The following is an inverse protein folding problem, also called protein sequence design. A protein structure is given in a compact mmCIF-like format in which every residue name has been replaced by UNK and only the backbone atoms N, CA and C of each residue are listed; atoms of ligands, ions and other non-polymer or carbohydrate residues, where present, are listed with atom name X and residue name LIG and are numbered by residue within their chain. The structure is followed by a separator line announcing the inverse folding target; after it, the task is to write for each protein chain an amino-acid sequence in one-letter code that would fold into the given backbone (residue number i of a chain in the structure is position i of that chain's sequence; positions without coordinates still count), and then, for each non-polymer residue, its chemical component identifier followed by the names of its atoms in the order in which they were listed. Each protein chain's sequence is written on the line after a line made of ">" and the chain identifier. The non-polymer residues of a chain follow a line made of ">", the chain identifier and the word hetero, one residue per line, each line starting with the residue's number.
data_IF_357780086637
#
_entry.id   IF_357780086637
#
_cell.length_a   1.000
_cell.length_b   1.000
_cell.length_c   1.000
_cell.angle_alpha   90.00
_cell.angle_beta   90.00
_cell.angle_gamma   90.00
#
_symmetry.space_group_name_H-M   'P 1'
#
loop_
_entity.id
_entity.type
_entity.pdbx_description
1 polymer ?
#
# COMPACT_ATOMS: atom_id res chain seq x y z
N UNK A 1 42.14 1.43 -41.21
CA UNK A 1 40.56 1.72 -40.45
C UNK A 1 40.98 2.10 -39.09
N UNK A 2 40.82 3.10 -38.69
CA UNK A 2 41.48 3.44 -37.19
C UNK A 2 41.08 4.67 -37.13
N UNK A 3 39.53 4.40 -37.08
CA UNK A 3 38.38 5.87 -36.69
C UNK A 3 37.04 5.09 -35.76
N UNK A 4 37.05 3.79 -35.33
CA UNK A 4 35.94 3.75 -34.38
C UNK A 4 36.26 3.13 -33.07
N UNK A 5 37.25 3.31 -32.45
CA UNK A 5 37.66 2.55 -31.28
C UNK A 5 37.20 4.15 -30.00
N UNK A 6 37.51 5.32 -30.46
CA UNK A 6 37.33 6.41 -29.45
C UNK A 6 35.95 6.89 -29.56
N UNK A 7 35.11 6.38 -30.51
CA UNK A 7 33.29 7.18 -30.46
C UNK A 7 32.65 6.03 -30.10
N UNK A 8 33.54 4.92 -29.53
CA UNK A 8 32.43 3.68 -28.87
C UNK A 8 32.48 4.21 -27.62
N UNK A 9 33.66 5.41 -26.96
CA UNK A 9 33.85 5.33 -25.49
C UNK A 9 33.14 6.79 -25.34
N UNK A 10 32.65 7.78 -26.22
CA UNK A 10 31.37 8.58 -26.11
C UNK A 10 30.01 8.47 -25.91
N UNK A 11 29.99 7.32 -26.38
CA UNK A 11 28.21 6.78 -26.74
C UNK A 11 28.14 5.97 -24.94
N UNK A 12 28.95 5.73 -24.64
CA UNK A 12 28.87 5.15 -23.15
C UNK A 12 28.71 6.32 -22.43
N UNK A 13 29.26 7.37 -22.47
CA UNK A 13 29.71 8.47 -21.25
C UNK A 13 28.11 9.07 -21.46
N UNK A 14 27.27 9.36 -22.62
CA UNK A 14 26.46 9.88 -23.15
C UNK A 14 25.56 10.02 -21.70
N UNK A 15 24.65 8.55 -21.90
CA UNK A 15 23.37 8.11 -20.87
C UNK A 15 23.99 8.39 -19.46
N UNK A 16 24.93 9.12 -19.08
CA UNK A 16 25.09 9.45 -17.59
C UNK A 16 25.18 10.24 -16.99
N UNK A 17 25.69 11.06 -18.32
CA UNK A 17 25.27 12.67 -17.61
C UNK A 17 24.05 13.49 -18.06
N UNK A 18 23.19 12.50 -19.31
CA UNK A 18 21.55 12.68 -18.99
C UNK A 18 20.85 12.01 -17.38
N UNK A 19 21.22 11.23 -17.04
CA UNK A 19 20.68 10.61 -15.73
C UNK A 19 21.11 11.45 -14.74
N UNK A 20 21.87 12.42 -14.57
CA UNK A 20 22.75 13.56 -13.56
C UNK A 20 21.86 14.84 -14.43
N UNK A 21 20.81 15.41 -14.84
CA UNK A 21 20.90 16.81 -14.98
C UNK A 21 18.63 15.88 -14.69
N UNK A 22 18.45 15.16 -14.29
CA UNK A 22 17.02 14.58 -14.32
C UNK A 22 16.72 15.41 -12.48
N UNK A 23 16.24 16.53 -12.77
CA UNK A 23 15.84 16.90 -11.19
C UNK A 23 14.83 15.66 -9.88
N UNK A 24 15.39 15.67 -8.43
CA UNK A 24 15.09 14.64 -8.18
C UNK A 24 13.43 14.71 -8.13
N UNK A 25 12.75 14.04 -8.10
CA UNK A 25 11.27 13.79 -8.52
C UNK A 25 11.12 15.01 -6.97
N UNK A 26 10.11 15.84 -6.91
CA UNK A 26 9.80 16.40 -6.14
C UNK A 26 8.94 15.62 -5.25
N UNK A 27 9.62 15.13 -3.70
CA UNK A 27 8.49 14.40 -3.21
C UNK A 27 7.35 15.51 -2.69
N UNK A 28 6.22 14.77 -2.56
CA UNK A 28 4.91 15.73 -2.58
C UNK A 28 4.73 16.21 -1.37
N UNK A 29 4.22 17.51 -0.28
CA UNK A 29 3.52 16.98 0.74
C UNK A 29 3.68 16.11 1.13
N UNK A 30 3.83 15.92 3.13
CA UNK A 30 3.73 15.07 3.70
C UNK A 30 2.04 14.58 3.70
N UNK A 31 1.72 12.98 3.40
CA UNK A 31 0.30 12.86 3.86
C UNK A 31 -0.05 12.13 5.15
N UNK A 32 -1.20 12.74 5.32
CA UNK A 32 -1.58 12.16 6.57
C UNK A 32 -1.94 10.45 6.71
N UNK A 33 -1.14 9.91 7.68
CA UNK A 33 -1.60 8.20 8.06
C UNK A 33 -2.77 8.19 8.24
N UNK A 34 -3.54 7.19 7.70
CA UNK A 34 -5.28 6.91 8.50
C UNK A 34 -4.90 5.17 8.49
N UNK A 35 -4.74 4.85 9.28
CA UNK A 35 -5.55 3.42 9.25
C UNK A 35 -6.60 2.96 9.70
N UNK A 36 -7.06 2.06 9.23
CA UNK A 36 -8.67 1.12 9.52
C UNK A 36 -8.69 0.40 9.65
N UNK A 37 -9.20 -0.18 10.99
CA UNK A 37 -8.76 -1.43 11.48
C UNK A 37 -10.30 -1.86 11.48
N UNK A 38 -10.93 -3.18 10.58
CA UNK A 38 -12.11 -3.64 10.28
C UNK A 38 -12.08 -5.10 10.66
N UNK A 39 -13.30 -5.60 10.18
CA UNK A 39 -13.48 -7.19 10.52
C UNK A 39 -14.62 -7.22 8.99
N UNK A 40 -13.95 -8.35 8.00
CA UNK A 40 -14.95 -8.30 6.64
C UNK A 40 -16.20 -8.59 7.01
N UNK A 41 -17.11 -9.33 8.28
CA UNK A 41 -17.89 -9.99 8.17
C UNK A 41 -18.90 -8.61 9.15
N UNK A 42 -18.30 -7.58 9.46
CA UNK A 42 -18.74 -6.69 10.69
C UNK A 42 -19.90 -5.69 9.85
N UNK A 43 -21.45 -5.42 9.50
CA UNK A 43 -21.95 -5.13 9.03
C UNK A 43 -21.98 -3.52 8.80
N UNK A 44 -21.36 -2.70 10.32
CA UNK A 44 -20.79 -1.22 10.35
C UNK A 44 -19.72 -1.08 9.44
N UNK A 45 -18.59 -1.93 9.56
CA UNK A 45 -17.11 -2.16 8.93
C UNK A 45 -17.71 -2.17 7.54
N UNK A 46 -18.29 -2.72 6.78
CA UNK A 46 -18.32 -2.73 5.53
C UNK A 46 -19.68 -1.66 4.68
N UNK A 47 -20.51 -1.16 5.38
CA UNK A 47 -20.88 0.23 5.66
C UNK A 47 -20.42 1.29 5.61
N UNK A 48 -19.61 1.53 6.55
CA UNK A 48 -18.19 2.99 6.56
C UNK A 48 -17.50 2.46 5.32
N UNK A 49 -16.83 1.47 4.82
CA UNK A 49 -16.19 1.68 3.78
C UNK A 49 -16.49 1.66 2.60
N UNK A 50 -18.37 0.84 1.98
CA UNK A 50 -18.24 1.42 1.27
C UNK A 50 -19.22 2.69 0.55
N UNK A 51 -19.59 3.42 2.16
CA UNK A 51 -20.68 4.59 1.60
C UNK A 51 -19.86 6.03 2.27
N UNK A 52 -18.86 5.60 3.11
CA UNK A 52 -17.72 6.77 3.56
C UNK A 52 -16.72 6.64 3.11
N UNK A 53 -15.38 5.75 3.38
CA UNK A 53 -14.40 5.89 2.41
C UNK A 53 -14.03 5.38 1.52
N UNK A 54 -15.05 5.25 0.45
CA UNK A 54 -15.09 5.24 -0.66
C UNK A 54 -14.64 6.29 -2.00
N UNK A 55 -15.51 7.49 -0.97
CA UNK A 55 -15.80 8.72 -1.22
C UNK A 55 -14.22 9.71 -1.42
N UNK A 56 -13.62 9.13 -0.81
CA UNK A 56 -11.84 9.21 -0.91
C UNK A 56 -11.41 9.38 -1.85
N UNK A 57 -11.52 8.48 -2.61
CA UNK A 57 -11.13 8.02 -4.21
C UNK A 57 -11.74 9.18 -5.03
N UNK A 58 -12.84 9.22 -5.08
CA UNK A 58 -13.84 10.42 -5.68
C UNK A 58 -13.47 11.82 -5.71
N UNK A 59 -13.07 12.51 -4.07
CA UNK A 59 -12.87 13.51 -3.92
C UNK A 59 -10.98 13.89 -4.09
N UNK A 60 -10.38 12.57 -4.59
CA UNK A 60 -8.84 12.93 -5.09
C UNK A 60 -8.20 13.19 -3.31
N UNK A 61 -9.09 12.90 -2.23
CA UNK A 61 -8.41 13.09 -0.87
C UNK A 61 -7.83 11.72 -0.74
N UNK A 62 -7.59 10.86 -1.43
CA UNK A 62 -6.36 9.81 -1.75
C UNK A 62 -5.34 9.82 -1.46
N UNK A 63 -5.40 11.38 -2.77
CA UNK A 63 -3.31 11.73 -2.91
C UNK A 63 -2.42 12.23 -1.36
N UNK A 64 -3.44 12.77 -0.66
CA UNK A 64 -3.58 13.00 0.70
C UNK A 64 -3.08 12.70 1.64
N UNK A 65 -3.48 11.10 1.41
CA UNK A 65 -3.18 10.02 2.73
C UNK A 65 -2.85 8.63 2.71
N UNK A 66 -2.24 8.43 3.51
CA UNK A 66 -1.36 6.80 3.04
C UNK A 66 -2.57 6.23 3.47
N UNK A 67 -3.24 5.33 3.47
CA UNK A 67 -4.99 4.30 3.76
C UNK A 67 -4.23 3.07 4.07
N UNK A 68 -3.94 3.13 5.01
CA UNK A 68 -4.19 1.27 5.65
C UNK A 68 -4.71 0.52 5.90
N UNK A 69 -5.46 -0.07 5.47
CA UNK A 69 -6.60 -1.12 5.39
C UNK A 69 -5.98 -2.39 6.63
N UNK A 70 -6.64 -2.55 7.81
CA UNK A 70 -6.34 -3.54 8.58
C UNK A 70 -7.44 -4.27 9.13
N UNK A 71 -7.66 -6.03 8.41
CA UNK A 71 -8.48 -6.75 9.02
C UNK A 71 -8.20 -7.21 10.03
N UNK A 72 -8.58 -7.08 11.44
CA UNK A 72 -8.44 -7.71 12.17
C UNK A 72 -9.62 -7.15 13.24
N UNK A 73 -9.71 -5.98 13.82
CA UNK A 73 -11.29 -5.28 14.41
C UNK A 73 -11.21 -5.52 15.66
N UNK A 74 -11.92 -6.98 15.96
CA UNK A 74 -12.76 -7.03 17.57
C UNK A 74 -11.66 -9.02 17.00
N UNK A 75 -11.26 -9.21 16.68
CA UNK A 75 -10.59 -10.48 16.83
C UNK A 75 -9.65 -11.10 18.11
N UNK A 76 -9.78 -11.98 18.99
CA UNK A 76 -8.70 -12.41 19.58
C UNK A 76 -7.70 -13.30 19.77
N UNK A 77 -6.62 -13.18 19.98
CA UNK A 77 -5.51 -14.03 19.73
C UNK A 77 -6.24 -14.89 21.15
N UNK A 78 -6.09 -16.17 21.24
CA UNK A 78 -5.89 -17.54 22.02
C UNK A 78 -4.65 -18.00 22.08
N UNK A 79 -4.27 -18.73 23.39
CA UNK A 79 -2.92 -19.74 23.89
C UNK A 79 -1.84 -19.33 23.53
N UNK A 80 -0.87 -20.19 23.62
CA UNK A 80 0.38 -19.96 23.04
C UNK A 80 0.69 -20.73 21.16
N UNK A 81 -0.39 -21.03 20.64
CA UNK A 81 -0.48 -21.23 19.33
C UNK A 81 -1.11 -20.10 18.57
N UNK A 82 -1.00 -18.95 19.49
CA UNK A 82 -1.27 -17.89 18.66
C UNK A 82 -3.09 -18.10 17.44
N UNK A 83 -3.61 -18.70 18.27
CA UNK A 83 -5.35 -18.79 17.69
C UNK A 83 -5.79 -17.87 17.33
N UNK A 84 -6.29 -17.45 16.06
CA UNK A 84 -7.62 -16.14 16.14
C UNK A 84 -8.76 -16.42 16.35
N UNK A 85 -9.88 -15.50 16.84
CA UNK A 85 -11.08 -15.96 17.40
C UNK A 85 -11.81 -14.26 17.02
N UNK A 86 -12.62 -14.72 15.86
CA UNK A 86 -13.56 -13.14 15.62
C UNK A 86 -14.84 -13.44 16.00
N UNK A 87 -15.18 -11.96 16.70
CA UNK A 87 -16.89 -11.87 17.17
C UNK A 87 -17.65 -12.72 16.41
N UNK A 88 -17.54 -12.73 15.06
CA UNK A 88 -18.82 -13.40 14.13
C UNK A 88 -17.98 -14.20 13.81
N UNK A 89 -18.77 -15.63 13.91
CA UNK A 89 -18.40 -16.75 14.67
C UNK A 89 -18.72 -17.47 13.02
N UNK A 90 -17.87 -17.49 11.88
CA UNK A 90 -17.21 -18.28 10.89
C UNK A 90 -15.58 -18.39 11.70
N UNK A 91 -15.23 -19.49 11.65
CA UNK A 91 -14.08 -19.77 11.28
C UNK A 91 -13.45 -18.66 10.79
N UNK A 92 -12.62 -17.81 11.04
CA UNK A 92 -11.70 -17.18 10.35
C UNK A 92 -11.82 -16.78 9.19
N UNK A 93 -12.89 -15.61 8.82
CA UNK A 93 -13.56 -15.22 7.76
C UNK A 93 -12.38 -15.14 6.82
N UNK A 94 -11.82 -16.17 5.77
CA UNK A 94 -10.44 -16.62 5.12
C UNK A 94 -9.64 -15.40 4.88
N UNK A 95 -10.37 -14.78 4.25
CA UNK A 95 -10.47 -13.40 4.02
C UNK A 95 -10.13 -12.47 4.82
N UNK A 96 -9.57 -12.42 5.83
CA UNK A 96 -9.34 -11.27 7.13
C UNK A 96 -7.77 -11.89 7.04
N UNK A 97 -7.64 -13.17 7.69
CA UNK A 97 -6.16 -13.61 7.87
C UNK A 97 -5.57 -13.72 6.64
N UNK A 98 -5.96 -13.77 5.16
CA UNK A 98 -5.46 -13.67 3.96
C UNK A 98 -5.17 -12.30 4.18
N UNK A 99 -5.91 -11.41 3.89
CA UNK A 99 -5.23 -9.79 4.01
C UNK A 99 -4.46 -9.92 4.66
N UNK A 100 -5.06 -10.03 6.45
CA UNK A 100 -3.48 -9.59 7.61
C UNK A 100 -1.93 -10.31 6.78
N UNK A 101 -1.88 -11.27 5.74
CA UNK A 101 -0.62 -11.70 5.58
C UNK A 101 -0.22 -11.33 4.05
N UNK A 102 -1.18 -10.47 3.13
CA UNK A 102 -0.51 -9.83 2.15
C UNK A 102 -0.26 -8.73 2.28
N UNK A 103 0.55 -7.99 3.39
CA UNK A 103 1.51 -7.00 3.48
C UNK A 103 2.52 -8.00 4.10
#
# INVERSE_FOLDING_TARGET
>A
MAGSRRALRFVLLLPAILGALLPPAAAGPPKVSLALYYESLCPYCSRFIVTRLAGIFDSGLIHAVDLLLVPYGNAHVHGANNTISCQVFLEISTSDYIQSKAK
#
